data_IF_389373809212
#
_entry.id   IF_389373809212
#
_cell.length_a   1.000
_cell.length_b   1.000
_cell.length_c   1.000
_cell.angle_alpha   90.00
_cell.angle_beta   90.00
_cell.angle_gamma   90.00
#
_symmetry.space_group_name_H-M   'P 1'
#
loop_
_entity.id
_entity.type
_entity.pdbx_description
1 polymer ?
#
# COMPACT_ATOMS: atom_id res chain seq x y z
N UNK A 1 -20.70 -14.85 -15.40
CA UNK A 1 -19.54 -13.89 -15.46
C UNK A 1 -18.58 -14.94 -15.13
N UNK A 2 -17.42 -14.87 -15.86
CA UNK A 2 -16.40 -15.85 -15.21
C UNK A 2 -14.94 -14.94 -14.72
N UNK A 3 -15.14 -15.75 -13.81
CA UNK A 3 -14.18 -14.87 -12.77
C UNK A 3 -12.66 -15.29 -11.97
N UNK A 4 -11.73 -15.05 -11.54
CA UNK A 4 -10.53 -15.56 -11.58
C UNK A 4 -10.30 -15.10 -10.03
N UNK A 5 -9.41 -15.31 -9.05
CA UNK A 5 -8.67 -15.03 -7.74
C UNK A 5 -7.47 -15.31 -7.65
N UNK A 6 -6.23 -14.38 -7.03
CA UNK A 6 -4.87 -14.15 -7.83
C UNK A 6 -4.82 -13.79 -6.12
N UNK A 7 -3.86 -14.45 -5.35
CA UNK A 7 -3.21 -14.37 -4.15
C UNK A 7 -1.93 -13.86 -4.30
N UNK A 8 -1.43 -12.68 -4.05
CA UNK A 8 -0.55 -11.65 -4.01
C UNK A 8 -0.46 -10.87 -2.77
N UNK A 9 0.85 -11.00 -2.09
CA UNK A 9 1.65 -10.03 -1.14
C UNK A 9 2.18 -8.59 -1.40
N UNK A 10 1.72 -7.72 -1.21
CA UNK A 10 2.62 -6.68 -0.93
C UNK A 10 2.75 -5.55 0.04
N UNK A 11 3.66 -5.21 0.25
CA UNK A 11 4.43 -4.57 1.54
C UNK A 11 3.71 -2.97 0.99
N UNK A 12 2.99 -2.71 2.23
CA UNK A 12 2.75 -0.89 2.21
C UNK A 12 3.32 0.02 1.60
N UNK A 13 4.99 -0.67 1.19
CA UNK A 13 5.21 1.05 0.02
C UNK A 13 5.64 -0.01 -1.51
N UNK A 14 4.93 -0.81 -1.22
CA UNK A 14 5.10 -1.38 -2.87
C UNK A 14 3.82 -1.18 -3.69
N UNK A 15 3.00 -0.26 -3.00
CA UNK A 15 1.53 0.30 -4.36
C UNK A 15 1.77 0.53 -5.59
N UNK A 16 2.76 1.07 -6.36
CA UNK A 16 3.26 1.29 -7.72
C UNK A 16 3.11 -0.37 -7.55
N UNK A 17 3.90 -1.22 -7.50
CA UNK A 17 3.90 -2.76 -7.84
C UNK A 17 2.34 -3.17 -8.24
N UNK A 18 1.82 -3.08 -7.60
CA UNK A 18 0.47 -3.18 -7.03
C UNK A 18 -0.61 -2.75 -8.21
N UNK A 19 -0.36 -1.23 -8.68
CA UNK A 19 -0.93 -0.65 -9.54
C UNK A 19 -0.58 -1.27 -11.00
N UNK A 20 0.73 -1.40 -11.20
CA UNK A 20 0.92 -1.96 -12.12
C UNK A 20 0.38 -3.82 -12.52
N UNK A 21 0.70 -4.38 -11.09
CA UNK A 21 -0.22 -5.84 -11.35
C UNK A 21 -1.62 -5.77 -11.75
N UNK A 22 -2.56 -4.59 -11.58
CA UNK A 22 -3.97 -4.31 -11.73
C UNK A 22 -4.11 -4.13 -12.91
N UNK A 23 -3.20 -3.20 -13.13
CA UNK A 23 -2.78 -2.94 -14.93
C UNK A 23 -2.49 -3.77 -15.95
N UNK A 24 -1.89 -4.58 -15.65
CA UNK A 24 -1.38 -5.88 -16.26
C UNK A 24 -2.55 -7.11 -16.33
N UNK A 25 -3.08 -7.16 -15.51
CA UNK A 25 -4.32 -7.53 -15.20
C UNK A 25 -5.73 -7.62 -16.73
N UNK A 26 -5.86 -6.04 -16.20
CA UNK A 26 -6.95 -5.60 -17.08
C UNK A 26 -6.35 -5.70 -18.58
N UNK A 27 -5.10 -5.06 -18.82
CA UNK A 27 -4.72 -5.87 -20.33
C UNK A 27 -4.53 -6.98 -20.79
N UNK A 28 -4.73 -8.22 -20.14
CA UNK A 28 -5.40 -9.13 -20.22
C UNK A 28 -6.41 -9.66 -19.99
N UNK A 29 -7.32 -8.72 -19.98
CA UNK A 29 -8.98 -9.07 -19.89
C UNK A 29 -9.35 -9.45 -18.32
N UNK A 30 -8.79 -9.03 -17.47
CA UNK A 30 -9.64 -9.58 -15.75
C UNK A 30 -9.13 -7.96 -15.28
N UNK A 31 -10.51 -7.61 -15.20
CA UNK A 31 -11.21 -6.93 -14.17
C UNK A 31 -11.14 -6.70 -12.98
N UNK A 32 -9.66 -5.85 -12.71
CA UNK A 32 -9.81 -6.01 -11.01
C UNK A 32 -11.40 -5.50 -10.16
N UNK A 33 -11.93 -6.63 -9.34
CA UNK A 33 -13.12 -5.94 -8.64
C UNK A 33 -13.14 -5.78 -7.28
N UNK A 34 -12.46 -6.85 -6.39
CA UNK A 34 -11.70 -6.05 -5.21
C UNK A 34 -10.55 -6.83 -4.51
N UNK A 35 -9.75 -6.74 -3.32
CA UNK A 35 -9.14 -7.26 -2.65
C UNK A 35 -9.60 -7.80 -1.22
N UNK A 36 -9.44 -9.06 -0.74
CA UNK A 36 -10.22 -9.72 0.28
C UNK A 36 -9.00 -9.85 1.34
N UNK A 37 -9.29 -10.67 2.73
CA UNK A 37 -8.33 -11.41 3.47
C UNK A 37 -6.83 -10.86 3.57
N UNK A 38 -6.12 -11.68 3.23
CA UNK A 38 -4.64 -11.72 3.29
C UNK A 38 -3.89 -11.39 1.91
N UNK A 39 -4.52 -10.42 1.19
CA UNK A 39 -3.93 -10.36 -0.36
C UNK A 39 -4.65 -11.00 -1.51
N UNK A 40 -6.15 -11.82 -1.42
CA UNK A 40 -6.65 -11.78 -2.27
C UNK A 40 -7.18 -11.39 -3.50
N UNK A 41 -6.90 -11.35 -4.25
CA UNK A 41 -7.40 -10.27 -5.16
C UNK A 41 -8.59 -10.91 -6.33
N UNK A 42 -9.32 -10.08 -6.70
CA UNK A 42 -10.55 -10.68 -7.40
C UNK A 42 -10.70 -10.19 -8.75
N UNK A 43 -10.84 -10.85 -9.55
CA UNK A 43 -10.99 -10.07 -10.89
C UNK A 43 -12.69 -10.62 -11.77
N UNK A 44 -12.92 -10.47 -12.51
CA UNK A 44 -13.93 -10.65 -13.49
C UNK A 44 -13.94 -10.67 -14.88
N UNK A 45 -13.96 -11.13 -16.00
CA UNK A 45 -13.67 -10.90 -17.34
C UNK A 45 -14.28 -10.36 -17.77
N UNK A 46 -13.22 -9.19 -18.85
CA UNK A 46 -13.56 -8.37 -19.29
C UNK A 46 -12.71 -8.18 -20.75
N UNK A 47 -13.14 -7.16 -21.90
CA UNK A 47 -12.56 -7.03 -22.92
C UNK A 47 -11.11 -6.12 -22.42
N UNK A 48 -9.96 -6.94 -22.65
CA UNK A 48 -8.51 -6.05 -22.47
C UNK A 48 -8.44 -4.94 -23.10
N UNK A 49 -8.42 -4.01 -22.13
CA UNK A 49 -8.42 -2.59 -22.38
C UNK A 49 -6.94 -1.98 -21.67
N UNK A 50 -6.39 -0.98 -21.31
CA UNK A 50 -5.17 0.26 -21.04
C UNK A 50 -6.24 0.61 -20.18
N UNK A 51 -6.51 -0.24 -18.52
CA UNK A 51 -7.04 0.66 -17.85
C UNK A 51 -5.74 1.30 -16.47
N UNK A 52 -5.28 2.72 -15.77
CA UNK A 52 -4.75 3.02 -14.88
C UNK A 52 -5.35 2.48 -13.47
N UNK A 53 -4.88 1.60 -12.60
CA UNK A 53 -5.03 1.70 -11.14
C UNK A 53 -4.19 2.80 -10.35
N UNK A 54 -4.76 3.49 -9.31
CA UNK A 54 -3.90 3.81 -8.60
C UNK A 54 -4.55 3.76 -6.70
N UNK A 55 -3.42 3.69 -5.95
CA UNK A 55 -4.09 3.65 -4.87
C UNK A 55 -3.60 5.05 -4.41
N UNK A 56 -4.50 5.26 -3.13
CA UNK A 56 -4.03 6.72 -2.42
C UNK A 56 -3.92 6.12 -0.67
N UNK A 57 -3.35 6.71 -0.02
CA UNK A 57 -3.40 6.46 1.50
C UNK A 57 -3.69 7.57 2.22
N UNK A 58 -5.53 7.55 1.74
CA UNK A 58 -6.06 9.03 2.73
C UNK A 58 -6.59 8.04 4.16
N UNK A 59 -5.97 8.22 5.27
CA UNK A 59 -6.84 8.09 6.60
C UNK A 59 -7.93 8.88 7.16
N UNK A 60 -7.88 10.26 7.00
CA UNK A 60 -8.30 11.18 7.19
C UNK A 60 -9.59 11.49 5.96
N UNK A 61 -9.56 10.71 4.74
CA UNK A 61 -10.54 10.76 3.83
C UNK A 61 -11.57 9.69 4.11
N UNK A 62 -10.90 8.90 5.51
CA UNK A 62 -12.25 8.20 5.75
C UNK A 62 -13.31 8.85 6.71
N UNK A 63 -13.07 9.62 6.70
CA UNK A 63 -14.10 10.60 7.83
C UNK A 63 -15.27 11.20 6.77
N UNK A 64 -14.65 11.42 5.73
CA UNK A 64 -15.67 12.23 4.99
C UNK A 64 -15.22 11.50 3.90
N UNK A 65 -15.47 10.08 3.48
CA UNK A 65 -15.73 8.98 2.28
C UNK A 65 -16.09 9.60 1.47
N UNK A 66 -17.76 9.82 1.53
CA UNK A 66 -18.35 10.22 0.67
C UNK A 66 -17.81 11.36 -0.53
N UNK A 67 -17.31 12.67 -0.13
CA UNK A 67 -17.00 13.50 -0.27
C UNK A 67 -14.97 13.50 -1.22
N UNK A 68 -14.18 12.44 -0.54
CA UNK A 68 -13.29 12.39 -0.87
C UNK A 68 -13.52 11.68 -2.22
N UNK A 69 -14.78 10.48 -2.48
CA UNK A 69 -14.50 9.67 -3.63
C UNK A 69 -15.20 10.48 -4.66
N UNK A 70 -16.03 11.67 -4.09
CA UNK A 70 -17.12 12.43 -5.08
C UNK A 70 -15.85 13.36 -6.05
N UNK A 71 -14.82 13.86 -4.79
CA UNK A 71 -13.84 14.72 -5.44
C UNK A 71 -12.91 14.19 -6.60
N UNK A 72 -12.45 12.90 -6.44
CA UNK A 72 -12.03 11.73 -7.43
C UNK A 72 -13.06 11.82 -8.74
N UNK A 73 -14.06 11.20 -8.46
CA UNK A 73 -15.28 11.13 -9.57
C UNK A 73 -15.35 12.16 -10.34
N UNK A 74 -15.21 13.72 -9.98
CA UNK A 74 -15.19 14.44 -10.62
C UNK A 74 -14.22 14.52 -11.55
N UNK A 75 -13.12 14.29 -11.02
CA UNK A 75 -11.74 14.14 -11.90
C UNK A 75 -11.47 12.86 -13.21
N UNK A 76 -12.64 11.76 -13.31
CA UNK A 76 -13.26 11.07 -13.87
C UNK A 76 -12.21 9.39 -13.65
N UNK A 77 -11.79 9.71 -12.36
CA UNK A 77 -11.56 8.43 -11.72
C UNK A 77 -13.35 7.48 -11.17
N UNK A 78 -13.00 6.38 -11.50
CA UNK A 78 -13.85 5.06 -10.75
C UNK A 78 -13.18 4.52 -9.42
N UNK A 79 -14.29 4.89 -8.10
CA UNK A 79 -13.70 4.28 -6.77
C UNK A 79 -14.07 2.60 -7.01
N UNK A 80 -13.35 1.59 -6.52
CA UNK A 80 -13.40 0.36 -6.50
C UNK A 80 -13.70 -0.16 -5.29
N UNK A 81 -12.75 0.43 -3.92
CA UNK A 81 -12.83 0.14 -2.63
C UNK A 81 -11.72 0.61 -1.66
N UNK A 82 -11.66 0.97 -0.39
CA UNK A 82 -10.83 0.67 0.64
C UNK A 82 -10.64 -0.54 1.61
N UNK A 83 -9.55 -0.53 1.22
CA UNK A 83 -9.10 -1.88 2.12
C UNK A 83 -7.52 -1.65 2.35
N UNK A 84 -7.45 -1.61 3.66
CA UNK A 84 -6.31 -1.62 4.78
C UNK A 84 -5.67 -0.24 4.52
N UNK A 85 -6.83 0.94 4.67
CA UNK A 85 -5.88 2.01 4.67
C UNK A 85 -5.90 2.62 3.05
N UNK A 86 -5.68 1.83 2.21
CA UNK A 86 -5.81 2.17 0.37
C UNK A 86 -6.87 2.22 0.10
N UNK A 87 -7.34 3.38 -0.51
CA UNK A 87 -8.62 3.61 -1.60
C UNK A 87 -8.00 3.22 -3.14
N UNK A 88 -8.70 2.18 -4.03
CA UNK A 88 -8.21 2.11 -4.94
C UNK A 88 -9.06 2.68 -5.77
N UNK A 89 -8.51 3.30 -7.03
CA UNK A 89 -8.71 4.04 -8.11
C UNK A 89 -8.68 3.29 -9.26
N UNK A 90 -9.82 3.73 -10.25
CA UNK A 90 -9.01 3.30 -11.82
C UNK A 90 -9.67 4.59 -12.73
N UNK A 91 -8.98 4.51 -14.00
CA UNK A 91 -9.76 5.57 -15.10
C UNK A 91 -8.78 4.80 -16.34
N UNK A 92 -9.55 4.92 -17.23
CA UNK A 92 -9.31 4.22 -18.67
C UNK A 92 -7.89 5.24 -19.15
N UNK A 93 -6.97 4.78 -19.66
CA UNK A 93 -5.95 5.33 -20.28
C UNK A 93 -5.69 6.13 -21.50
N UNK A 94 -6.83 6.09 -22.23
CA UNK A 94 -7.78 6.98 -23.01
C UNK A 94 -7.89 8.31 -22.62
N UNK A 95 -8.50 8.23 -21.80
CA UNK A 95 -8.80 9.32 -20.84
C UNK A 95 -7.97 9.79 -19.99
N UNK A 96 -6.85 10.23 -19.81
CA UNK A 96 -5.96 10.63 -19.06
C UNK A 96 -5.62 11.38 -19.70
N UNK A 97 -5.71 12.82 -19.46
CA UNK A 97 -4.81 13.57 -19.89
C UNK A 97 -2.99 13.93 -19.36
N UNK A 98 -2.08 13.80 -19.95
CA UNK A 98 -0.75 13.65 -20.18
C UNK A 98 -0.09 13.92 -18.77
N UNK A 99 -0.41 14.24 -17.94
CA UNK A 99 -0.07 14.58 -16.17
C UNK A 99 -0.77 14.64 -15.20
N UNK A 100 -2.14 13.51 -16.07
CA UNK A 100 -3.50 13.02 -15.02
C UNK A 100 -2.90 12.14 -13.68
N UNK A 101 -2.21 11.96 -13.42
CA UNK A 101 -2.04 10.73 -12.13
C UNK A 101 -2.64 11.45 -11.12
N UNK A 102 -2.75 10.55 -9.88
CA UNK A 102 -3.80 11.39 -8.82
C UNK A 102 -2.96 12.52 -8.08
N UNK A 103 -1.25 11.85 -7.89
CA UNK A 103 -0.20 12.81 -7.30
C UNK A 103 -0.17 13.64 -9.09
N UNK A 104 -0.63 14.91 -8.94
CA UNK A 104 -0.10 15.37 -9.93
C UNK A 104 1.62 16.16 -9.48
N UNK A 105 2.28 15.82 -8.65
CA UNK A 105 3.48 15.97 -8.17
C UNK A 105 4.21 15.03 -6.97
N UNK A 106 5.51 14.61 -7.39
CA UNK A 106 6.31 14.21 -6.10
C UNK A 106 5.97 14.36 -4.92
N UNK A 107 5.52 16.37 -4.67
CA UNK A 107 5.36 16.37 -3.21
C UNK A 107 4.04 15.34 -2.64
N UNK A 108 2.93 15.66 -3.90
CA UNK A 108 1.73 14.47 -3.23
C UNK A 108 2.35 13.27 -3.06
N UNK A 109 3.19 12.96 -3.76
CA UNK A 109 3.58 11.21 -3.10
C UNK A 109 4.21 11.33 -2.05
N UNK A 110 4.87 12.43 -1.93
CA UNK A 110 6.03 12.51 -0.38
C UNK A 110 4.92 12.55 0.61
N UNK A 111 3.80 13.46 0.62
CA UNK A 111 2.93 13.69 1.92
C UNK A 111 1.93 12.51 1.44
N UNK A 112 2.06 11.63 0.87
CA UNK A 112 0.85 10.02 1.22
C UNK A 112 1.92 8.96 1.89
N UNK A 113 3.10 8.88 1.62
CA UNK A 113 4.20 8.41 1.65
C UNK A 113 4.60 9.19 3.36
N UNK A 114 4.39 10.05 3.54
CA UNK A 114 4.49 10.74 5.32
C UNK A 114 3.33 10.47 5.89
N UNK A 115 2.02 10.39 5.50
CA UNK A 115 0.87 9.34 5.91
C UNK A 115 0.95 8.23 6.16
N UNK A 116 1.45 7.37 5.06
CA UNK A 116 1.68 6.12 5.75
C UNK A 116 2.82 5.66 6.91
N UNK A 117 3.94 6.19 6.76
CA UNK A 117 4.67 6.26 8.06
C UNK A 117 4.13 6.78 9.19
N UNK A 118 3.47 7.76 9.40
CA UNK A 118 3.13 8.11 10.74
C UNK A 118 2.04 7.59 10.95
N UNK A 119 1.29 7.13 10.18
CA UNK A 119 -0.08 7.24 11.05
C UNK A 119 -0.51 4.97 10.86
N UNK A 120 0.59 4.73 10.32
CA UNK A 120 0.66 2.81 9.89
C UNK A 120 1.69 2.88 11.08
N UNK A 121 3.02 2.99 10.08
CA UNK A 121 4.32 2.21 10.84
C UNK A 121 4.99 2.60 11.96
N UNK A 122 4.81 3.25 12.29
CA UNK A 122 5.54 4.34 13.71
C UNK A 122 4.48 3.78 14.68
N UNK A 123 3.58 4.04 15.04
CA UNK A 123 2.25 3.28 15.71
C UNK A 123 2.50 1.63 15.78
N UNK A 124 2.72 0.88 14.66
CA UNK A 124 3.03 -0.42 14.82
C UNK A 124 4.56 -1.15 15.22
N UNK A 125 5.40 -0.13 15.08
CA UNK A 125 6.77 -0.02 15.48
C UNK A 125 7.28 0.06 17.16
N UNK A 126 5.51 1.29 17.45
CA UNK A 126 5.82 1.79 19.16
C UNK A 126 5.25 -0.04 19.81
N UNK A 127 4.08 -0.33 19.08
CA UNK A 127 3.71 -1.68 19.55
C UNK A 127 4.91 -2.42 19.60
N UNK A 128 5.27 -3.15 18.51
CA UNK A 128 6.54 -4.12 18.49
C UNK A 128 7.86 -4.09 19.69
N UNK A 129 8.15 -2.48 19.43
CA UNK A 129 9.07 -2.63 20.61
C UNK A 129 8.48 -3.03 22.01
N UNK A 130 7.71 -2.28 22.40
CA UNK A 130 6.94 -2.62 23.52
C UNK A 130 6.49 -4.02 23.68
N UNK A 131 6.26 -4.68 22.88
CA UNK A 131 6.06 -5.92 23.15
C UNK A 131 7.39 -6.83 23.30
N UNK A 132 8.23 -6.82 22.21
CA UNK A 132 9.12 -7.66 22.08
C UNK A 132 10.67 -7.39 22.79
N UNK A 133 10.55 -6.40 23.18
CA UNK A 133 12.05 -5.82 24.24
C UNK A 133 11.98 -6.55 25.63
N UNK A 134 10.93 -6.23 26.04
CA UNK A 134 10.67 -7.07 27.69
C UNK A 134 10.39 -8.45 27.54
N UNK A 135 9.85 -8.94 26.59
CA UNK A 135 10.36 -10.83 26.19
C UNK A 135 11.48 -11.27 25.72
N UNK A 136 12.24 -10.38 24.84
CA UNK A 136 13.51 -10.68 24.66
C UNK A 136 14.79 -10.90 25.87
N UNK A 137 14.37 -9.46 27.07
CA UNK A 137 15.14 -9.13 27.71
C UNK A 137 14.60 -10.36 29.41
N UNK A 138 13.88 -10.76 29.34
CA UNK A 138 12.97 -11.95 30.11
C UNK A 138 13.57 -13.19 29.48
N UNK A 139 13.55 -13.73 28.34
CA UNK A 139 14.00 -14.99 28.12
C UNK A 139 15.67 -15.07 28.13
N UNK A 140 16.13 -14.15 27.85
CA UNK A 140 17.74 -14.00 28.30
C UNK A 140 18.09 -14.53 29.93
N UNK A 141 17.21 -13.80 30.59
CA UNK A 141 17.52 -13.36 32.37
C UNK A 141 16.99 -15.29 32.54
N UNK A 142 16.05 -15.53 32.18
CA UNK A 142 15.28 -17.33 31.68
C UNK A 142 16.33 -18.00 31.60
N UNK A 143 17.42 -17.86 30.53
CA UNK A 143 18.10 -18.92 30.14
C UNK A 143 17.63 -19.41 28.57
N UNK A 144 16.44 -18.53 28.01
CA UNK A 144 15.49 -19.57 27.24
C UNK A 144 16.57 -19.13 25.63
N UNK A 145 17.92 -19.11 25.47
CA UNK A 145 18.47 -18.94 23.98
C UNK A 145 17.74 -18.94 22.92
N UNK A 146 17.03 -20.24 23.02
CA UNK A 146 16.64 -21.00 21.48
C UNK A 146 15.12 -19.70 21.05
N UNK A 147 14.40 -19.46 22.32
CA UNK A 147 13.39 -18.06 22.20
C UNK A 147 13.66 -17.36 21.88
N UNK A 148 15.52 -16.53 22.93
CA UNK A 148 15.83 -15.83 22.39
C UNK A 148 16.30 -15.31 21.15
N UNK A 149 16.77 -16.54 20.13
CA UNK A 149 17.43 -16.22 19.12
C UNK A 149 16.41 -15.95 18.10
N UNK A 150 14.59 -16.74 18.41
CA UNK A 150 14.01 -16.06 17.77
C UNK A 150 13.64 -14.59 17.59
N UNK A 151 13.10 -13.74 18.63
CA UNK A 151 12.95 -12.65 19.02
C UNK A 151 14.39 -11.91 18.40
N UNK A 152 15.09 -12.24 18.36
CA UNK A 152 16.29 -11.53 17.42
C UNK A 152 16.33 -11.38 15.90
N UNK A 153 16.00 -12.58 15.44
CA UNK A 153 15.35 -12.57 14.08
C UNK A 153 14.75 -11.74 13.49
N UNK A 154 13.24 -11.76 14.27
CA UNK A 154 11.85 -10.79 14.01
C UNK A 154 12.60 -9.36 14.06
N UNK A 155 13.62 -9.03 15.37
CA UNK A 155 13.66 -7.57 14.93
C UNK A 155 14.56 -7.05 13.98
N UNK A 156 15.22 -8.09 13.73
CA UNK A 156 16.63 -7.87 12.32
C UNK A 156 15.57 -7.85 11.21
N UNK A 157 14.17 -8.28 10.98
CA UNK A 157 13.46 -8.19 9.48
C UNK A 157 12.90 -6.68 10.39
N UNK A 158 12.05 -6.68 11.38
CA UNK A 158 11.65 -5.16 11.18
C UNK A 158 12.46 -4.30 11.02
N UNK A 159 13.56 -4.13 11.20
CA UNK A 159 14.63 -3.36 11.29
C UNK A 159 15.22 -3.01 9.88
N UNK A 160 15.00 -4.18 9.18
CA UNK A 160 15.50 -4.41 7.45
C UNK A 160 14.12 -3.84 7.15
N UNK A 161 13.32 -3.78 7.39
CA UNK A 161 11.71 -3.64 6.54
C UNK A 161 12.27 -1.48 7.33
N UNK A 162 12.06 -1.08 8.22
CA UNK A 162 12.21 0.10 8.42
C UNK A 162 13.47 0.95 7.66
N UNK A 163 14.24 0.14 7.46
CA UNK A 163 15.63 0.77 7.06
C UNK A 163 15.58 1.31 5.49
N UNK A 164 14.51 0.05 4.43
CA UNK A 164 13.83 -0.33 3.41
C UNK A 164 12.43 1.53 2.95
N UNK A 165 12.14 0.97 4.07
CA UNK A 165 10.95 1.96 4.20
C UNK A 165 11.74 3.77 4.11
N UNK A 166 12.88 3.66 4.68
CA UNK A 166 13.52 4.82 5.21
C UNK A 166 14.17 5.37 3.58
N UNK A 167 15.24 4.12 3.13
CA UNK A 167 15.60 4.80 2.32
C UNK A 167 14.67 5.39 0.99
N UNK A 168 13.37 4.38 0.71
CA UNK A 168 12.68 4.67 -0.39
C UNK A 168 11.84 6.57 -0.21
N UNK A 169 11.71 6.70 0.69
CA UNK A 169 11.28 7.63 1.43
C UNK A 169 12.06 8.71 1.40
N UNK A 170 13.85 8.54 1.40
CA UNK A 170 14.74 9.33 1.48
C UNK A 170 15.10 9.62 -0.36
N UNK A 171 14.80 8.84 -0.91
CA UNK A 171 14.85 8.75 -2.53
C UNK A 171 13.88 9.52 -3.14
N UNK A 172 12.69 9.61 -2.66
CA UNK A 172 11.19 10.18 -3.53
C UNK A 172 12.00 12.11 -3.21
N UNK A 173 12.04 12.04 -1.21
CA UNK A 173 12.22 13.75 -1.26
C UNK A 173 13.45 14.15 -2.09
N UNK A 174 14.70 13.60 -2.06
CA UNK A 174 15.54 13.74 -3.07
C UNK A 174 15.33 13.95 -4.71
N UNK A 175 14.15 13.43 -5.08
CA UNK A 175 13.56 13.68 -6.86
C UNK A 175 12.05 14.62 -6.83
N UNK A 176 11.45 14.93 -5.64
CA UNK A 176 11.23 15.98 -5.37
C UNK A 176 11.87 17.84 -5.09
N UNK A 177 13.04 17.16 -4.81
CA UNK A 177 14.04 18.65 -4.75
C UNK A 177 15.05 18.83 -5.98
N UNK A 178 14.42 18.23 -7.00
CA UNK A 178 15.22 18.50 -8.14
C UNK A 178 14.55 19.36 -9.22
#
# INVERSE_FOLDING_TARGET
METKKVTKFYSVFAHEKEEKFLRDMHKSGWKFTKVTGFGKYHFEKCEPHDVIYQLDYNKDGLKNEDEYIKMFADCGWEYIQTYCGYTYFRKPANEMNSNEEIFCDNESKLQMMKRVYLGRMLPLLIIFLALIIPGFIRLIFEHEYIFASIYAVILLIYVCIFIAAGKKYKKLKNDSNK
#
